data_IF_883451693275
#
_entry.id   IF_883451693275
#
_cell.length_a   1.000
_cell.length_b   1.000
_cell.length_c   1.000
_cell.angle_alpha   90.00
_cell.angle_beta   90.00
_cell.angle_gamma   90.00
#
_symmetry.space_group_name_H-M   'P 1'
#
loop_
_entity.id
_entity.type
_entity.pdbx_description
1 polymer ?
#
# COMPACT_ATOMS: atom_id res chain seq x y z
N UNK A 1 21.46 16.68 3.66
CA UNK A 1 21.85 18.49 3.28
C UNK A 1 20.05 18.15 3.96
N UNK A 2 19.64 19.50 4.87
CA UNK A 2 18.39 19.32 4.88
C UNK A 2 17.70 18.59 6.28
N UNK A 3 18.51 18.18 6.68
CA UNK A 3 18.00 17.77 8.13
C UNK A 3 16.93 16.42 8.20
N UNK A 4 16.88 15.76 6.58
CA UNK A 4 15.54 14.71 6.56
C UNK A 4 16.16 13.20 7.12
N UNK A 5 15.88 12.26 8.39
CA UNK A 5 16.48 11.63 8.80
C UNK A 5 15.56 10.06 8.24
N UNK A 6 14.59 9.83 7.99
CA UNK A 6 13.88 9.33 6.61
C UNK A 6 13.26 9.62 5.82
N UNK A 7 13.94 8.88 4.68
CA UNK A 7 13.31 9.20 3.46
C UNK A 7 12.12 7.61 2.70
N UNK A 8 10.94 7.62 2.43
CA UNK A 8 10.59 6.77 1.70
C UNK A 8 10.35 6.86 0.14
N UNK A 9 11.09 5.91 -0.16
CA UNK A 9 10.52 6.25 -1.87
C UNK A 9 9.38 5.09 -2.44
N UNK A 10 8.17 6.03 -3.06
CA UNK A 10 7.09 5.41 -3.13
C UNK A 10 6.72 4.96 -4.47
N UNK A 11 5.68 4.28 -4.25
CA UNK A 11 5.12 2.84 -5.18
C UNK A 11 5.97 2.19 -6.06
N UNK A 12 6.81 1.14 -5.11
CA UNK A 12 6.91 0.28 -5.61
C UNK A 12 6.79 -0.79 -5.80
N UNK A 13 6.82 -1.13 -6.90
CA UNK A 13 5.83 -2.80 -7.31
C UNK A 13 6.63 -3.75 -7.52
N UNK A 14 6.19 -5.39 -6.85
CA UNK A 14 6.49 -6.25 -6.44
C UNK A 14 6.28 -6.61 -7.42
N UNK A 15 6.25 -6.73 -8.89
CA UNK A 15 5.40 -7.58 -9.94
C UNK A 15 5.96 -6.81 -11.37
N UNK A 16 5.38 -7.21 -12.18
CA UNK A 16 6.20 -6.92 -13.40
C UNK A 16 4.64 -5.94 -14.00
N UNK A 17 4.72 -4.79 -14.04
CA UNK A 17 3.67 -4.30 -15.08
C UNK A 17 3.98 -3.24 -15.54
N UNK A 18 3.30 -2.42 -16.67
CA UNK A 18 3.55 -1.21 -17.49
C UNK A 18 3.66 -0.12 -16.89
N UNK A 19 3.23 0.07 -15.55
CA UNK A 19 3.29 1.60 -15.30
C UNK A 19 4.94 1.91 -15.07
N UNK A 20 5.03 3.06 -14.87
CA UNK A 20 6.62 3.76 -15.14
C UNK A 20 6.56 4.16 -13.45
N UNK A 21 6.43 3.30 -12.67
CA UNK A 21 7.02 3.32 -11.43
C UNK A 21 8.20 2.10 -11.22
N UNK A 22 9.08 2.54 -10.30
CA UNK A 22 9.99 1.49 -9.52
C UNK A 22 9.63 -0.12 -9.63
N UNK A 23 10.12 -0.88 -9.93
CA UNK A 23 9.93 -2.02 -9.66
C UNK A 23 10.89 -2.96 -8.88
N UNK A 24 10.57 -3.68 -8.32
CA UNK A 24 11.62 -4.82 -6.87
C UNK A 24 11.11 -6.23 -7.54
N UNK A 25 10.89 -6.48 -8.37
CA UNK A 25 9.95 -8.39 -8.77
C UNK A 25 11.19 -9.35 -9.36
N UNK A 26 12.50 -9.03 -9.33
CA UNK A 26 13.21 -9.24 -9.88
C UNK A 26 14.99 -9.40 -9.15
N UNK A 27 15.94 -9.90 -8.74
CA UNK A 27 17.33 -9.73 -7.99
C UNK A 27 17.68 -8.64 -9.16
N UNK A 28 17.96 -9.03 -10.27
CA UNK A 28 18.96 -8.15 -11.33
C UNK A 28 18.58 -6.45 -10.75
N UNK A 29 17.29 -6.30 -9.63
CA UNK A 29 17.29 -5.05 -9.53
C UNK A 29 17.65 -4.51 -8.24
N UNK A 30 17.78 -5.79 -7.49
CA UNK A 30 18.42 -5.59 -6.21
C UNK A 30 19.75 -4.04 -6.23
N UNK A 31 20.62 -4.30 -7.30
CA UNK A 31 21.83 -3.81 -6.71
C UNK A 31 21.58 -2.08 -7.55
N UNK A 32 20.35 -1.35 -8.24
CA UNK A 32 19.81 -0.49 -8.18
C UNK A 32 19.61 0.32 -7.12
N UNK A 33 18.74 -0.57 -6.34
CA UNK A 33 18.08 -0.37 -4.78
C UNK A 33 19.45 0.21 -3.91
N UNK A 34 20.65 -0.82 -3.55
CA UNK A 34 21.58 -0.44 -3.17
C UNK A 34 22.47 0.93 -3.03
N UNK A 35 22.35 0.91 -4.59
CA UNK A 35 23.07 2.60 -5.08
C UNK A 35 22.22 3.40 -4.01
N UNK A 36 20.87 3.26 -4.13
CA UNK A 36 20.01 4.21 -3.59
C UNK A 36 20.55 4.30 -2.11
N UNK A 37 20.33 3.03 -1.76
CA UNK A 37 20.23 3.04 -0.04
C UNK A 37 21.84 3.54 0.28
N UNK A 38 22.87 3.42 0.09
CA UNK A 38 23.80 3.49 -0.12
C UNK A 38 24.37 5.31 -0.18
N UNK A 39 23.76 5.99 -1.08
CA UNK A 39 23.36 7.15 -1.60
C UNK A 39 23.06 7.85 -0.29
N UNK A 40 21.81 7.76 0.27
CA UNK A 40 21.16 8.14 1.70
C UNK A 40 22.11 7.88 2.69
N UNK A 41 22.52 6.42 2.83
CA UNK A 41 23.33 6.21 4.21
C UNK A 41 24.62 6.99 4.33
N UNK A 42 25.17 7.62 3.45
CA UNK A 42 25.94 8.49 3.21
C UNK A 42 25.84 9.89 4.13
N UNK A 43 24.60 9.96 4.29
CA UNK A 43 24.51 11.58 4.91
C UNK A 43 23.85 11.02 6.17
N UNK A 44 23.65 9.98 6.67
CA UNK A 44 23.63 9.72 7.68
C UNK A 44 21.47 9.03 8.19
N UNK A 45 21.11 9.07 7.08
CA UNK A 45 19.34 9.06 6.89
C UNK A 45 19.15 7.71 6.55
N UNK A 46 17.71 7.23 7.04
CA UNK A 46 17.48 5.87 6.79
C UNK A 46 16.40 6.19 5.55
N UNK A 47 16.30 4.49 4.77
CA UNK A 47 15.51 4.40 3.44
C UNK A 47 14.37 3.51 3.69
N UNK A 48 13.56 3.88 3.40
CA UNK A 48 12.41 3.06 2.89
C UNK A 48 12.28 2.82 1.99
N UNK A 49 11.18 1.63 1.40
CA UNK A 49 10.71 1.31 0.30
C UNK A 49 9.34 1.02 0.33
N UNK A 50 8.11 2.05 0.07
CA UNK A 50 6.67 2.08 -0.17
C UNK A 50 6.31 1.15 -1.32
N UNK A 51 5.83 -0.41 -0.16
CA UNK A 51 5.36 -1.11 -1.69
C UNK A 51 4.02 -1.54 -1.85
N UNK A 52 3.45 -1.54 -2.69
CA UNK A 52 1.95 -1.57 -3.62
C UNK A 52 1.83 -2.57 -4.38
N UNK A 53 0.24 -2.57 -4.21
CA UNK A 53 -0.28 -3.50 -5.71
C UNK A 53 -1.33 -2.98 -5.70
N UNK A 54 -1.66 -2.32 -7.41
CA UNK A 54 -3.19 -1.70 -8.11
C UNK A 54 -3.85 -2.72 -7.83
N UNK A 55 -4.96 -2.07 -7.68
CA UNK A 55 -6.30 -2.65 -7.44
C UNK A 55 -7.14 -2.75 -8.67
N UNK A 56 -6.26 -3.57 -9.82
CA UNK A 56 -6.90 -4.28 -11.43
C UNK A 56 -6.02 -5.77 -11.28
N UNK A 57 -6.69 -6.39 -12.13
CA UNK A 57 -5.65 -6.99 -12.52
C UNK A 57 -4.49 -6.99 -13.81
N UNK A 58 -3.49 -7.00 -13.41
CA UNK A 58 -2.15 -6.39 -13.65
C UNK A 58 -1.21 -7.13 -14.96
N UNK A 59 -1.94 -8.57 -14.75
CA UNK A 59 -0.92 -9.41 -15.93
C UNK A 59 -2.23 -9.23 -17.18
N UNK A 60 -3.25 -9.21 -16.57
CA UNK A 60 -4.20 -9.31 -17.86
C UNK A 60 -4.31 -7.70 -18.79
N UNK A 61 -3.83 -6.88 -17.61
CA UNK A 61 -3.42 -5.43 -18.24
C UNK A 61 -2.22 -5.21 -19.23
N UNK A 62 -1.50 -5.76 -18.20
CA UNK A 62 -0.05 -6.01 -18.71
C UNK A 62 0.25 -6.90 -19.99
N UNK A 63 -0.64 -7.76 -20.60
CA UNK A 63 -1.15 -8.32 -22.09
C UNK A 63 -1.83 -7.98 -22.61
N UNK A 64 -2.79 -7.06 -22.16
CA UNK A 64 -3.29 -6.12 -23.33
C UNK A 64 -2.45 -5.25 -24.04
N UNK A 65 -1.62 -4.37 -23.09
CA UNK A 65 -0.72 -3.63 -23.54
C UNK A 65 0.54 -4.17 -24.33
N UNK A 66 0.90 -5.63 -24.37
CA UNK A 66 2.09 -5.73 -25.12
C UNK A 66 1.24 -6.44 -26.24
N UNK A 67 -0.02 -6.28 -26.07
CA UNK A 67 -0.58 -6.79 -27.83
C UNK A 67 -0.80 -5.86 -28.63
N UNK A 68 -1.37 -4.45 -28.13
CA UNK A 68 -1.43 -3.25 -28.42
C UNK A 68 -3.10 -3.49 -28.79
N UNK A 69 -3.81 -4.05 -28.22
CA UNK A 69 -4.76 -3.82 -28.03
C UNK A 69 -5.27 -3.06 -26.45
N UNK A 70 -5.16 -1.81 -27.35
CA UNK A 70 -6.01 -0.57 -26.21
C UNK A 70 -7.27 -0.38 -25.66
N UNK A 71 -7.74 -1.08 -26.84
CA UNK A 71 -9.30 -0.62 -26.70
C UNK A 71 -9.85 -1.73 -25.64
N UNK A 72 -8.98 -3.18 -25.65
CA UNK A 72 -9.13 -4.08 -24.44
C UNK A 72 -9.04 -4.00 -23.46
N UNK A 73 -7.85 -3.31 -23.35
CA UNK A 73 -6.70 -2.05 -22.53
C UNK A 73 -7.95 -1.55 -21.28
N UNK A 74 -8.80 -0.73 -22.20
CA UNK A 74 -9.40 0.54 -21.73
C UNK A 74 -10.84 -0.37 -21.00
N UNK A 75 -11.16 -1.04 -21.91
CA UNK A 75 -12.06 -2.15 -21.67
C UNK A 75 -12.42 -2.89 -20.11
N UNK A 76 -11.28 -3.30 -19.86
CA UNK A 76 -11.13 -3.95 -18.77
C UNK A 76 -10.25 -3.09 -17.63
N UNK A 77 -9.44 -2.17 -17.62
CA UNK A 77 -9.28 -1.14 -16.73
C UNK A 77 -10.83 -0.42 -16.18
N UNK A 78 -11.54 -0.03 -16.93
CA UNK A 78 -12.98 0.40 -16.91
C UNK A 78 -13.48 -0.79 -15.73
N UNK A 79 -13.66 -1.98 -16.23
CA UNK A 79 -13.84 -3.09 -15.26
C UNK A 79 -13.18 -3.18 -13.90
N UNK A 80 -12.17 -3.18 -13.91
CA UNK A 80 -11.20 -3.53 -12.84
C UNK A 80 -11.77 -2.33 -11.67
N UNK A 81 -11.96 -1.10 -12.22
CA UNK A 81 -11.76 -0.06 -10.99
C UNK A 81 -13.49 0.06 -10.36
N UNK A 82 -14.20 -1.15 -11.10
CA UNK A 82 -15.61 -1.03 -10.19
C UNK A 82 -16.11 -2.45 -9.43
N UNK A 83 -14.95 -3.43 -9.92
CA UNK A 83 -15.13 -4.80 -9.68
C UNK A 83 -14.33 -5.69 -9.39
N UNK A 84 -12.93 -5.60 -9.30
CA UNK A 84 -11.86 -5.79 -9.10
C UNK A 84 -11.97 -6.40 -7.39
N UNK A 85 -12.08 -5.44 -6.86
CA UNK A 85 -11.77 -6.29 -4.92
C UNK A 85 -12.86 -7.12 -4.76
N UNK A 86 -14.06 -7.14 -5.53
CA UNK A 86 -15.32 -8.04 -5.20
C UNK A 86 -14.93 -9.14 -6.13
N UNK A 87 -13.90 -9.29 -7.11
CA UNK A 87 -14.09 -10.57 -7.95
C UNK A 87 -12.38 -10.96 -8.19
N UNK A 88 -11.79 -10.41 -6.73
CA UNK A 88 -10.06 -10.68 -6.89
C UNK A 88 -10.41 -12.74 -6.10
N UNK A 89 -9.68 -13.57 -6.44
CA UNK A 89 -9.61 -14.98 -5.83
C UNK A 89 -8.95 -14.56 -4.87
N UNK A 90 -9.39 -15.68 -3.73
CA UNK A 90 -8.55 -15.74 -2.60
C UNK A 90 -7.25 -16.30 -2.58
N UNK A 91 -7.07 -17.40 -4.05
CA UNK A 91 -5.73 -17.46 -4.22
C UNK A 91 -4.75 -16.39 -4.26
N UNK A 92 -5.21 -15.56 -5.52
CA UNK A 92 -4.71 -14.19 -6.34
C UNK A 92 -4.41 -13.12 -4.64
N UNK A 93 -5.45 -13.35 -3.76
CA UNK A 93 -4.50 -12.73 -2.58
C UNK A 93 -3.98 -13.16 -1.87
N UNK A 94 -3.32 -14.01 -1.97
CA UNK A 94 -2.30 -15.17 -1.12
C UNK A 94 -0.97 -14.86 -2.26
N UNK A 95 -1.41 -15.09 -3.72
CA UNK A 95 0.13 -14.60 -4.51
C UNK A 95 0.39 -13.11 -4.60
N UNK A 96 -0.33 -11.92 -4.11
CA UNK A 96 0.07 -11.09 -4.00
C UNK A 96 0.80 -10.97 -2.88
N UNK A 97 0.48 -11.50 -1.44
CA UNK A 97 1.37 -11.60 -0.25
C UNK A 97 2.46 -11.92 -0.62
N UNK A 98 2.24 -13.35 -0.99
CA UNK A 98 3.91 -13.79 -1.95
C UNK A 98 4.97 -12.92 -2.32
N UNK A 99 4.45 -12.31 -3.42
CA UNK A 99 5.52 -11.35 -4.45
C UNK A 99 5.69 -9.86 -3.22
N UNK A 100 4.76 -9.71 -2.65
CA UNK A 100 5.40 -8.64 -1.81
C UNK A 100 6.09 -8.99 -0.57
N UNK A 101 6.09 -10.20 -0.25
CA UNK A 101 7.46 -10.98 0.87
C UNK A 101 8.32 -10.98 -0.07
N UNK A 102 8.12 -11.58 -1.36
CA UNK A 102 9.63 -11.43 -1.97
C UNK A 102 10.15 -10.05 -3.03
N UNK A 103 9.45 -8.62 -2.58
CA UNK A 103 10.18 -7.38 -2.95
C UNK A 103 10.59 -7.13 -1.71
N UNK A 104 10.28 -7.34 -0.43
CA UNK A 104 10.86 -7.25 0.79
C UNK A 104 12.15 -7.99 1.09
N UNK A 105 12.18 -9.24 0.98
CA UNK A 105 13.73 -9.51 1.06
C UNK A 105 14.42 -9.56 -0.18
N UNK A 106 14.12 -8.66 -1.25
CA UNK A 106 14.97 -8.14 -2.27
C UNK A 106 15.29 -6.67 -2.01
N UNK A 107 14.50 -5.96 -0.79
CA UNK A 107 14.83 -4.33 -0.53
C UNK A 107 16.07 -4.61 0.61
N UNK A 108 15.58 -5.43 1.55
CA UNK A 108 16.67 -6.10 2.65
C UNK A 108 17.83 -6.48 2.25
N UNK A 109 17.77 -7.38 0.82
CA UNK A 109 18.98 -7.48 0.49
C UNK A 109 19.95 -6.37 -0.38
N UNK A 110 19.28 -5.62 -0.56
CA UNK A 110 19.54 -3.88 -1.10
C UNK A 110 20.14 -3.03 -0.22
N UNK A 111 19.66 -3.53 1.58
CA UNK A 111 20.24 -2.50 2.30
C UNK A 111 19.52 -1.61 2.56
N UNK A 112 17.78 -1.90 2.29
CA UNK A 112 17.02 -0.84 2.32
C UNK A 112 16.60 -0.89 4.02
N UNK A 113 16.07 -0.03 4.83
CA UNK A 113 15.55 -0.51 6.49
C UNK A 113 14.74 -0.39 6.41
N UNK A 114 13.63 -0.38 5.80
CA UNK A 114 12.34 -0.60 6.34
C UNK A 114 11.41 -0.60 4.96
N UNK A 115 10.43 -1.28 5.65
CA UNK A 115 9.30 -1.34 4.36
C UNK A 115 7.66 -0.79 4.76
N UNK A 116 7.38 -0.10 3.99
CA UNK A 116 6.08 0.51 3.91
C UNK A 116 4.98 -0.04 3.23
N UNK A 117 3.99 -0.30 4.07
CA UNK A 117 2.91 -1.14 3.40
C UNK A 117 1.94 -0.08 2.92
N UNK A 118 1.50 -0.02 1.69
CA UNK A 118 0.53 0.66 0.78
C UNK A 118 -0.90 0.74 1.09
N UNK A 119 -1.36 1.50 2.05
CA UNK A 119 -2.80 1.18 2.62
C UNK A 119 -3.62 1.82 2.17
N UNK A 120 -3.45 2.58 1.06
CA UNK A 120 -4.49 2.99 0.22
C UNK A 120 -4.80 2.40 -1.57
N UNK A 121 -3.79 1.62 -1.29
CA UNK A 121 -4.44 1.17 -2.74
C UNK A 121 -5.34 -0.23 -2.57
N UNK A 122 -4.57 -1.51 -3.25
CA UNK A 122 -5.27 -3.20 -2.69
C UNK A 122 -5.80 -2.98 -1.28
N UNK A 123 -4.92 -2.73 -0.70
CA UNK A 123 -5.27 -2.53 0.78
C UNK A 123 -6.27 -1.59 1.67
N UNK A 124 -5.85 -0.99 1.20
CA UNK A 124 -7.17 0.15 1.29
C UNK A 124 -8.80 0.03 0.73
N UNK A 125 -8.88 -0.51 -0.14
CA UNK A 125 -9.67 -0.96 -1.33
C UNK A 125 -10.38 -2.23 -0.37
N UNK A 126 -9.77 -3.22 -0.44
CA UNK A 126 -10.25 -4.04 0.77
C UNK A 126 -10.35 -3.63 2.34
N UNK A 127 -10.38 -2.95 2.64
CA UNK A 127 -10.52 -2.16 4.04
C UNK A 127 -11.77 -1.37 3.71
N UNK A 128 -12.09 -0.85 2.93
CA UNK A 128 -13.40 -0.10 2.85
C UNK A 128 -14.56 -0.82 2.37
N UNK A 129 -15.77 0.27 3.27
CA UNK A 129 -16.98 -0.18 3.27
C UNK A 129 -17.74 0.17 1.85
N UNK A 130 -17.06 1.50 1.05
CA UNK A 130 -17.71 1.67 0.37
C UNK A 130 -17.20 0.81 -1.37
N UNK A 131 -15.85 0.56 -1.47
CA UNK A 131 -15.18 -0.57 -2.31
C UNK A 131 -15.39 -1.72 -2.22
N UNK A 132 -15.69 -2.53 -0.82
CA UNK A 132 -15.59 -3.82 -0.80
C UNK A 132 -16.78 -4.31 0.00
N UNK A 133 -17.34 -4.68 -1.28
CA UNK A 133 -18.37 -5.61 -1.13
C UNK A 133 -18.53 -6.79 -1.12
N UNK A 134 -17.51 -7.60 -0.92
CA UNK A 134 -17.43 -9.18 -0.72
C UNK A 134 -17.89 -9.77 0.52
N UNK A 135 -18.87 -11.10 0.34
CA UNK A 135 -19.52 -11.75 1.36
C UNK A 135 -18.55 -12.82 1.71
N UNK A 136 -17.01 -12.80 1.38
CA UNK A 136 -15.90 -13.98 2.17
C UNK A 136 -15.81 -13.56 3.50
N UNK A 137 -14.49 -13.95 3.65
CA UNK A 137 -13.86 -14.23 5.03
C UNK A 137 -13.33 -12.53 4.59
N UNK A 138 -13.45 -12.08 3.62
CA UNK A 138 -12.29 -10.46 3.52
C UNK A 138 -13.58 -9.61 3.18
N UNK A 139 -14.66 -9.55 3.66
CA UNK A 139 -15.65 -8.78 3.51
C UNK A 139 -16.62 -8.40 4.17
N UNK A 140 -17.27 -7.43 4.60
CA UNK A 140 -18.38 -7.38 5.76
C UNK A 140 -18.12 -6.72 7.08
N UNK A 141 -17.45 -7.23 8.24
CA UNK A 141 -16.87 -6.26 9.50
C UNK A 141 -15.65 -6.23 9.28
N UNK A 142 -15.36 -5.08 10.04
CA UNK A 142 -14.03 -4.52 10.21
C UNK A 142 -13.19 -5.54 9.73
N UNK A 143 -13.00 -6.54 10.98
CA UNK A 143 -11.94 -7.86 10.76
C UNK A 143 -11.89 -8.71 9.30
N UNK A 144 -12.92 -8.33 8.85
CA UNK A 144 -12.97 -9.45 7.65
C UNK A 144 -12.25 -8.31 6.77
N UNK A 145 -13.02 -6.92 6.56
CA UNK A 145 -12.30 -6.30 5.74
C UNK A 145 -10.75 -6.02 5.88
N UNK A 146 -10.19 -5.80 6.83
CA UNK A 146 -8.76 -6.11 7.19
C UNK A 146 -8.23 -6.90 7.43
N UNK A 147 -8.44 -7.99 7.00
CA UNK A 147 -7.80 -9.26 7.33
C UNK A 147 -6.57 -9.65 6.36
N UNK A 148 -6.91 -9.12 4.90
CA UNK A 148 -5.88 -9.02 3.96
C UNK A 148 -4.43 -8.17 4.56
N UNK A 149 -4.93 -7.22 5.41
CA UNK A 149 -3.81 -5.99 5.55
C UNK A 149 -3.14 -6.89 7.10
N UNK A 150 -3.61 -7.68 7.91
CA UNK A 150 -2.97 -8.81 9.01
C UNK A 150 -2.11 -9.57 8.10
N UNK A 151 -2.93 -10.56 7.34
CA UNK A 151 -2.48 -11.75 6.71
C UNK A 151 -0.78 -10.84 6.22
N UNK A 152 -1.04 -9.75 5.24
CA UNK A 152 0.23 -9.10 4.72
C UNK A 152 1.06 -9.21 5.71
N UNK A 153 1.01 -8.19 6.67
CA UNK A 153 1.75 -7.97 7.93
C UNK A 153 2.46 -8.71 8.20
N UNK A 154 1.55 -9.66 8.87
CA UNK A 154 1.96 -11.17 9.65
C UNK A 154 3.19 -11.73 8.65
N UNK A 155 2.69 -12.08 7.25
CA UNK A 155 3.48 -12.39 6.16
C UNK A 155 5.64 -12.07 5.67
N UNK A 156 4.90 -10.10 6.05
CA UNK A 156 6.02 -9.62 6.06
C UNK A 156 6.90 -9.74 7.06
N UNK A 157 6.54 -9.43 8.35
CA UNK A 157 7.29 -9.70 9.61
C UNK A 157 7.96 -11.16 9.69
N UNK A 158 7.32 -12.28 8.40
CA UNK A 158 7.77 -13.78 8.96
C UNK A 158 8.94 -13.92 8.28
N UNK A 159 8.65 -12.87 6.78
CA UNK A 159 10.03 -13.13 5.69
C UNK A 159 10.75 -11.87 6.11
N UNK A 160 10.67 -10.73 6.94
CA UNK A 160 11.65 -9.76 7.05
C UNK A 160 12.12 -9.61 8.12
N UNK A 161 12.47 -10.50 9.17
CA UNK A 161 12.26 -10.38 10.59
C UNK A 161 12.90 -9.20 11.10
N UNK A 162 13.76 -8.43 10.91
CA UNK A 162 14.54 -7.33 11.43
C UNK A 162 14.76 -6.52 10.72
N UNK A 163 13.35 -6.20 9.93
CA UNK A 163 13.27 -5.16 9.37
C UNK A 163 11.89 -4.18 9.46
N UNK A 164 12.13 -3.01 9.75
CA UNK A 164 11.19 -2.05 10.05
C UNK A 164 9.68 -2.05 9.11
N UNK A 165 8.95 -1.94 10.13
CA UNK A 165 7.38 -2.40 9.00
C UNK A 165 6.87 -1.11 9.11
N UNK A 166 7.00 -0.19 8.68
CA UNK A 166 5.83 1.28 8.22
C UNK A 166 4.67 0.60 7.60
N UNK A 167 3.54 1.36 8.30
CA UNK A 167 2.30 0.90 7.41
C UNK A 167 0.97 2.50 7.21
N UNK A 168 1.26 2.52 5.84
CA UNK A 168 0.29 3.63 5.69
C UNK A 168 -0.95 3.80 6.10
N UNK A 169 -1.50 3.50 7.57
CA UNK A 169 -2.87 3.44 7.58
C UNK A 169 -3.94 5.02 6.80
N UNK A 170 -5.08 4.45 5.75
CA UNK A 170 -5.12 5.19 5.33
C UNK A 170 -6.80 5.50 6.31
N UNK A 171 -6.75 6.87 6.57
CA UNK A 171 -8.22 7.43 7.30
C UNK A 171 -8.97 8.13 6.01
N UNK A 172 -10.33 7.51 6.49
CA UNK A 172 -11.30 8.56 5.64
C UNK A 172 -12.07 8.83 6.36
N UNK A 173 -13.02 10.45 6.00
CA UNK A 173 -14.27 10.58 6.36
C UNK A 173 -14.99 10.01 5.79
N UNK A 174 -16.15 9.94 6.85
CA UNK A 174 -17.37 9.08 6.34
C UNK A 174 -18.28 9.64 4.85
N UNK A 175 -17.81 10.44 4.74
CA UNK A 175 -19.17 11.14 3.57
C UNK A 175 -17.76 11.71 2.59
N UNK A 176 -16.42 11.22 2.06
CA UNK A 176 -15.94 11.53 1.39
C UNK A 176 -14.39 10.23 0.92
N UNK A 177 -14.17 9.23 1.63
CA UNK A 177 -13.18 8.76 1.51
C UNK A 177 -14.29 8.01 0.71
N UNK A 178 -12.83 6.80 -0.28
CA UNK A 178 -13.41 5.74 -0.90
C UNK A 178 -12.17 4.29 -0.25
N UNK A 179 -11.21 4.50 -0.39
CA UNK A 179 -10.36 3.92 0.06
C UNK A 179 -9.83 3.95 2.14
N UNK A 180 -9.62 2.41 2.60
CA UNK A 180 -9.14 2.65 4.03
C UNK A 180 -10.56 3.12 4.46
N UNK A 181 -9.87 2.87 6.18
CA UNK A 181 -11.41 2.75 7.37
C UNK A 181 -11.72 4.36 7.76
N UNK A 182 -12.75 4.16 8.42
CA UNK A 182 -12.83 5.49 9.04
C UNK A 182 -12.08 5.67 10.33
N UNK A 183 -12.17 7.20 10.95
CA UNK A 183 -11.30 7.17 12.55
C UNK A 183 -11.66 6.16 13.35
N UNK A 184 -12.60 5.95 13.69
CA UNK A 184 -13.04 5.26 15.08
C UNK A 184 -12.47 3.97 14.43
N UNK A 185 -12.61 2.81 13.61
CA UNK A 185 -12.10 1.98 13.10
C UNK A 185 -10.54 1.88 13.04
N UNK A 186 -9.99 2.84 12.54
CA UNK A 186 -8.82 3.01 11.93
C UNK A 186 -7.89 2.72 13.68
N UNK A 187 -8.25 3.29 14.49
CA UNK A 187 -8.14 3.11 16.00
C UNK A 187 -7.81 1.52 16.79
N UNK A 188 -8.76 1.03 16.16
CA UNK A 188 -9.08 -0.72 16.61
C UNK A 188 -8.11 -1.22 15.40
N UNK A 189 -7.99 -0.90 13.80
CA UNK A 189 -7.22 -1.35 13.28
C UNK A 189 -5.55 -1.57 13.54
N UNK A 190 -5.33 0.03 13.78
CA UNK A 190 -3.89 0.34 14.31
C UNK A 190 -3.28 -0.99 15.75
N UNK A 191 -3.90 -1.15 16.45
CA UNK A 191 -4.27 -2.16 17.74
C UNK A 191 -3.44 -3.45 16.83
N UNK A 192 -4.30 -4.06 15.99
CA UNK A 192 -4.07 -5.07 15.11
C UNK A 192 -3.00 -5.44 14.23
N UNK A 193 -2.94 -4.51 13.78
CA UNK A 193 -1.22 -3.78 13.05
C UNK A 193 0.10 -3.88 13.97
N UNK A 194 -0.12 -3.28 14.69
CA UNK A 194 1.00 -3.25 15.92
C UNK A 194 1.23 -4.94 16.19
N UNK A 195 0.10 -5.50 16.92
CA UNK A 195 -0.26 -6.94 17.30
C UNK A 195 0.39 -7.95 15.81
N UNK A 196 0.44 -7.70 14.69
CA UNK A 196 0.62 -8.04 13.85
C UNK A 196 2.19 -8.14 13.28
N UNK A 197 2.73 -6.70 13.47
CA UNK A 197 4.09 -6.67 13.82
C UNK A 197 5.12 -5.24 13.06
N UNK A 198 3.70 -4.38 12.91
CA UNK A 198 3.86 -3.59 12.60
C UNK A 198 4.65 -2.19 13.65
N UNK A 199 5.85 -1.55 13.00
CA UNK A 199 6.62 -0.48 14.39
C UNK A 199 6.29 0.53 14.10
N UNK A 200 5.81 1.02 13.23
CA UNK A 200 5.14 2.21 12.41
C UNK A 200 3.98 2.64 11.56
N UNK A 201 3.55 3.70 12.01
CA UNK A 201 2.41 4.07 11.28
C UNK A 201 2.54 5.78 10.62
N UNK A 202 2.06 5.57 9.43
CA UNK A 202 2.01 6.90 8.28
C UNK A 202 0.72 7.20 8.56
N UNK A 203 -0.26 7.89 9.27
CA UNK A 203 -1.04 8.04 8.92
C UNK A 203 -1.52 9.44 7.97
N UNK A 204 -2.21 8.54 6.83
CA UNK A 204 -2.68 9.70 5.99
C UNK A 204 -4.19 9.71 6.02
N UNK A 205 -4.30 10.52 5.49
CA UNK A 205 -5.79 11.20 4.83
C UNK A 205 -6.36 10.33 3.06
N UNK A 206 -6.72 9.42 3.19
CA UNK A 206 -7.46 8.55 1.86
C UNK A 206 -8.68 9.73 1.72
N UNK A 207 -8.55 10.40 0.44
CA UNK A 207 -9.43 11.04 -0.09
C UNK A 207 -9.49 10.65 -1.57
N UNK A 208 -9.76 10.38 -2.49
CA UNK A 208 -10.07 10.18 -3.42
C UNK A 208 -11.16 10.68 -4.52
N UNK A 209 -11.81 12.24 -3.54
CA UNK A 209 -12.40 12.86 -4.33
C UNK A 209 -12.10 13.79 -5.45
N UNK A 210 -10.94 13.95 -5.77
CA UNK A 210 -10.21 14.56 -6.97
C UNK A 210 -10.28 16.60 -6.59
N UNK A 211 -11.38 16.50 -5.44
CA UNK A 211 -11.18 17.83 -5.22
C UNK A 211 -10.13 18.29 -3.98
N UNK A 212 -9.20 18.90 -3.98
CA UNK A 212 -8.00 19.57 -3.19
C UNK A 212 -9.12 20.00 -2.17
N UNK A 213 -9.85 21.19 -2.44
CA UNK A 213 -10.73 21.83 -1.51
C UNK A 213 -11.44 20.73 -0.15
N UNK A 214 -11.92 20.00 -0.80
CA UNK A 214 -12.47 18.74 0.02
C UNK A 214 -11.44 18.02 0.94
N UNK A 215 -10.15 18.05 0.58
CA UNK A 215 -8.97 17.30 1.23
C UNK A 215 -8.05 18.46 2.35
N UNK A 216 -7.97 19.13 2.29
CA UNK A 216 -7.30 20.14 2.69
C UNK A 216 -8.38 20.66 3.82
N UNK A 217 -8.16 20.96 5.60
CA UNK A 217 -8.95 21.58 5.92
C UNK A 217 -8.89 23.26 5.80
N UNK A 218 -9.86 23.81 6.58
CA UNK A 218 -9.85 25.21 6.16
C UNK A 218 -8.71 25.96 6.72
N UNK A 219 -8.54 26.96 5.76
CA UNK A 219 -7.06 27.83 6.13
C UNK A 219 -7.19 28.40 7.76
N UNK A 220 -6.62 27.91 8.52
CA UNK A 220 -6.56 28.17 9.91
C UNK A 220 -6.46 26.87 10.94
N UNK A 221 -7.04 25.67 11.01
CA UNK A 221 -6.87 24.89 11.00
C UNK A 221 -5.80 23.99 11.14
N UNK A 222 -4.81 23.42 11.87
CA UNK A 222 -3.44 22.89 11.82
C UNK A 222 -3.85 21.62 11.17
N UNK A 223 -3.08 21.29 9.95
CA UNK A 223 -3.81 19.92 9.22
C UNK A 223 -2.91 18.96 9.80
N UNK A 224 -2.48 19.24 10.85
CA UNK A 224 -2.17 17.50 11.77
C UNK A 224 -2.57 17.19 12.82
N UNK A 225 -3.66 18.13 13.43
CA UNK A 225 -4.79 17.94 14.29
C UNK A 225 -5.22 16.58 14.13
N UNK A 226 -6.05 16.65 12.80
CA UNK A 226 -7.17 15.25 12.69
C UNK A 226 -5.87 14.39 12.96
N UNK A 227 -5.21 14.53 12.33
CA UNK A 227 -4.27 12.87 12.62
C UNK A 227 -3.18 12.65 13.81
N UNK A 228 -3.50 13.75 14.75
CA UNK A 228 -2.69 13.52 15.94
C UNK A 228 -4.01 13.19 16.98
N UNK A 229 -5.43 13.54 16.85
CA UNK A 229 -6.36 12.65 17.65
C UNK A 229 -6.37 11.52 17.21
N UNK A 230 -6.14 10.63 15.45
CA UNK A 230 -5.95 9.31 15.72
C UNK A 230 -5.12 8.90 16.17
N UNK A 231 -3.59 9.52 16.04
CA UNK A 231 -2.41 8.34 16.75
C UNK A 231 -2.69 8.47 18.35
#
# INVERSE_FOLDING_TARGET
EGGVSYIVLGDVAPIKTFTPVPKLCEDSQIESFRKLADAVHKHGAKIGVQIFHPEYDTASITELFLKGDFEGLRAKMKHDMMHFIDEVSEESLQEIIKKMCECAKRAQAAGIDAIQVHGDRLVGALSSTILNHRTDKYGGSLENRTRFAIELVTALRKAVPDMIIDYKLAVVTPQRGKGGVIAEEAVIFAKWLEEAGVDMLHVAQANHTGNMADTIPPMGVQPYAFFADIA
#
